data_IF_032726576009
#
_entry.id   IF_032726576009
#
_cell.length_a   1.000
_cell.length_b   1.000
_cell.length_c   1.000
_cell.angle_alpha   90.00
_cell.angle_beta   90.00
_cell.angle_gamma   90.00
#
_symmetry.space_group_name_H-M   'P 1'
#
loop_
_entity.id
_entity.type
_entity.pdbx_description
1 polymer ?
#
# COMPACT_ATOMS: atom_id res chain seq x y z
N UNK A 1 -47.99 -11.74 -46.95
CA UNK A 1 -48.15 -12.44 -45.28
C UNK A 1 -46.99 -12.91 -45.04
N UNK A 2 -46.33 -12.22 -44.46
CA UNK A 2 -45.23 -12.25 -43.47
C UNK A 2 -45.17 -13.59 -41.92
N UNK A 3 -43.65 -13.84 -41.98
CA UNK A 3 -43.36 -14.80 -41.20
C UNK A 3 -41.80 -14.81 -41.45
N UNK A 4 -41.17 -13.84 -40.97
CA UNK A 4 -40.47 -13.62 -39.77
C UNK A 4 -38.59 -14.26 -39.40
N UNK A 5 -37.92 -13.68 -39.54
CA UNK A 5 -36.09 -13.85 -39.36
C UNK A 5 -36.03 -14.79 -38.09
N UNK A 6 -35.49 -15.84 -37.83
CA UNK A 6 -34.91 -16.88 -36.63
C UNK A 6 -33.59 -16.67 -36.33
N UNK A 7 -32.97 -15.92 -35.90
CA UNK A 7 -31.37 -15.50 -35.53
C UNK A 7 -31.34 -16.35 -34.33
N UNK A 8 -30.68 -17.63 -34.65
CA UNK A 8 -29.99 -18.73 -34.08
C UNK A 8 -28.80 -18.03 -33.60
N UNK A 9 -28.65 -17.38 -32.85
CA UNK A 9 -26.69 -16.97 -32.04
C UNK A 9 -26.53 -17.81 -31.47
N UNK A 10 -25.90 -19.21 -32.08
CA UNK A 10 -24.86 -20.07 -30.93
C UNK A 10 -24.65 -19.44 -29.55
N UNK A 11 -24.61 -19.78 -28.72
CA UNK A 11 -24.13 -19.43 -27.10
C UNK A 11 -22.43 -20.06 -27.31
N UNK A 12 -21.20 -19.51 -27.59
CA UNK A 12 -20.36 -20.00 -26.80
C UNK A 12 -19.86 -19.62 -25.47
N UNK A 13 -20.09 -21.19 -24.95
CA UNK A 13 -19.76 -21.27 -23.57
C UNK A 13 -18.46 -20.59 -23.51
N UNK A 14 -18.52 -19.02 -22.46
CA UNK A 14 -17.06 -18.91 -22.28
C UNK A 14 -16.53 -19.62 -21.03
N UNK A 15 -15.78 -20.36 -21.27
CA UNK A 15 -15.06 -21.70 -20.35
C UNK A 15 -14.38 -21.11 -19.42
N UNK A 16 -15.31 -20.42 -18.17
CA UNK A 16 -14.61 -19.96 -17.36
C UNK A 16 -13.47 -20.98 -16.31
N UNK A 17 -11.97 -20.42 -17.01
CA UNK A 17 -10.98 -21.72 -16.45
C UNK A 17 -11.38 -21.26 -14.44
N UNK A 18 -10.89 -22.28 -13.72
CA UNK A 18 -11.03 -22.52 -11.97
C UNK A 18 -10.45 -21.42 -11.55
N UNK A 19 -9.00 -20.51 -11.99
CA UNK A 19 -8.56 -19.82 -11.45
C UNK A 19 -9.44 -18.57 -11.66
N UNK A 20 -10.15 -18.11 -12.64
CA UNK A 20 -11.04 -16.95 -12.32
C UNK A 20 -11.90 -16.97 -11.28
N UNK A 21 -12.61 -18.21 -10.97
CA UNK A 21 -13.57 -18.16 -10.26
C UNK A 21 -13.06 -18.15 -8.93
N UNK A 22 -12.14 -18.66 -8.24
CA UNK A 22 -11.21 -18.39 -7.26
C UNK A 22 -11.00 -17.01 -7.21
N UNK A 23 -10.40 -16.34 -8.17
CA UNK A 23 -9.68 -15.19 -7.70
C UNK A 23 -10.92 -14.25 -7.53
N UNK A 24 -12.34 -14.71 -8.10
CA UNK A 24 -13.71 -13.50 -8.12
C UNK A 24 -13.98 -13.81 -6.54
N UNK A 25 -13.88 -15.10 -6.17
CA UNK A 25 -14.27 -15.13 -4.84
C UNK A 25 -13.71 -14.39 -3.88
N UNK A 26 -12.08 -14.38 -3.58
CA UNK A 26 -11.17 -14.00 -2.93
C UNK A 26 -11.21 -12.27 -3.05
N UNK A 27 -12.27 -11.61 -4.06
CA UNK A 27 -12.01 -10.12 -4.73
C UNK A 27 -13.47 -9.65 -3.92
N UNK A 28 -14.48 -10.73 -3.81
CA UNK A 28 -15.25 -10.26 -3.19
C UNK A 28 -15.81 -10.46 -1.72
N UNK A 29 -14.50 -11.51 -0.96
CA UNK A 29 -14.32 -11.79 -0.05
C UNK A 29 -13.52 -10.06 0.73
N UNK A 30 -12.31 -9.50 0.01
CA UNK A 30 -11.49 -8.73 0.36
C UNK A 30 -12.60 -7.29 0.43
N UNK A 31 -13.55 -6.84 -0.96
CA UNK A 31 -14.17 -5.83 -1.13
C UNK A 31 -15.62 -6.09 0.04
N UNK A 32 -15.97 -7.11 0.93
CA UNK A 32 -16.97 -6.84 1.93
C UNK A 32 -16.26 -6.74 3.44
N UNK A 33 -14.90 -7.40 3.17
CA UNK A 33 -14.15 -6.98 4.33
C UNK A 33 -13.86 -5.35 4.80
N UNK A 34 -12.94 -4.45 3.63
CA UNK A 34 -13.26 -3.36 3.57
C UNK A 34 -14.13 -2.68 3.39
N UNK A 35 -15.87 -2.88 2.77
CA UNK A 35 -16.93 -2.02 2.83
C UNK A 35 -17.15 -1.96 4.39
N UNK A 36 -17.28 -3.43 5.41
CA UNK A 36 -17.55 -3.35 6.63
C UNK A 36 -16.82 -2.35 7.27
N UNK A 37 -15.04 -2.43 7.37
CA UNK A 37 -14.44 -1.56 7.91
C UNK A 37 -14.76 -0.05 7.73
N UNK A 38 -15.03 0.51 6.29
CA UNK A 38 -15.29 1.77 6.40
C UNK A 38 -16.47 2.15 6.84
N UNK A 39 -18.12 1.16 6.75
CA UNK A 39 -19.05 1.65 7.44
C UNK A 39 -18.31 1.48 9.02
N UNK A 40 -17.69 0.79 9.65
CA UNK A 40 -17.63 0.89 11.23
C UNK A 40 -16.42 1.94 11.72
N UNK A 41 -15.67 2.54 10.33
CA UNK A 41 -15.21 3.52 10.80
C UNK A 41 -15.74 5.13 10.37
N UNK A 42 -17.68 4.74 10.26
CA UNK A 42 -18.24 5.82 10.21
C UNK A 42 -17.88 6.70 9.10
N UNK A 43 -17.21 6.87 7.77
CA UNK A 43 -16.62 7.14 7.09
C UNK A 43 -17.85 8.02 6.06
N UNK A 44 -17.92 9.54 5.96
CA UNK A 44 -19.11 9.93 5.48
C UNK A 44 -19.38 9.74 4.04
N UNK A 45 -18.51 8.95 3.09
CA UNK A 45 -18.83 8.56 1.87
C UNK A 45 -19.72 7.14 1.87
N UNK A 46 -19.27 6.53 2.59
CA UNK A 46 -19.39 4.72 3.16
C UNK A 46 -21.45 4.90 3.28
N UNK A 47 -22.09 6.27 3.81
CA UNK A 47 -23.52 6.34 3.57
C UNK A 47 -24.08 6.56 2.73
N UNK A 48 -23.52 7.09 1.23
CA UNK A 48 -24.02 7.86 0.33
C UNK A 48 -24.61 6.51 -0.70
N UNK A 49 -25.65 7.03 -0.96
CA UNK A 49 -26.33 6.10 -1.69
C UNK A 49 -25.37 6.02 -3.10
N UNK A 50 -25.06 4.58 -3.53
CA UNK A 50 -24.46 3.93 -4.91
C UNK A 50 -23.06 3.73 -4.06
N UNK A 51 -22.63 4.19 -2.93
CA UNK A 51 -21.15 3.70 -2.81
C UNK A 51 -20.68 2.03 -3.06
N UNK A 52 -21.65 1.74 -2.50
CA UNK A 52 -21.21 0.26 -2.54
C UNK A 52 -20.84 -0.48 -3.97
N UNK A 53 -22.08 0.23 -4.66
CA UNK A 53 -21.57 -0.15 -6.53
C UNK A 53 -20.60 0.38 -6.97
N UNK A 54 -19.92 2.06 -6.71
CA UNK A 54 -18.89 2.41 -6.86
C UNK A 54 -17.68 2.06 -6.69
N UNK A 55 -17.82 1.38 -5.25
CA UNK A 55 -16.65 0.94 -4.64
C UNK A 55 -16.47 -1.18 -5.12
N UNK A 56 -17.31 -1.07 -5.77
CA UNK A 56 -17.50 -2.50 -6.47
C UNK A 56 -17.03 -2.27 -7.85
N UNK A 57 -17.08 -1.59 -8.60
CA UNK A 57 -16.79 -0.80 -9.70
C UNK A 57 -15.13 -0.53 -9.71
N UNK A 58 -14.65 -0.28 -8.85
CA UNK A 58 -13.17 0.38 -8.44
C UNK A 58 -12.41 -1.15 -8.12
N UNK A 59 -13.04 -2.00 -7.68
CA UNK A 59 -12.10 -3.67 -7.44
C UNK A 59 -12.32 -4.24 -9.09
N UNK A 60 -13.13 -3.77 -9.55
CA UNK A 60 -13.46 -4.46 -10.95
C UNK A 60 -12.57 -4.00 -12.12
N UNK A 61 -12.33 -2.46 -11.96
CA UNK A 61 -11.59 -1.86 -12.61
C UNK A 61 -9.84 -2.56 -12.91
N UNK A 62 -10.07 -2.93 -11.61
CA UNK A 62 -8.31 -3.23 -10.92
C UNK A 62 -7.81 -4.50 -11.23
N UNK A 63 -7.10 -5.20 -11.43
CA UNK A 63 -6.75 -6.71 -11.87
C UNK A 63 -6.46 -7.33 -10.35
N UNK A 64 -6.83 -8.76 -10.51
CA UNK A 64 -7.30 -9.45 -9.33
C UNK A 64 -6.13 -8.90 -8.07
N UNK A 65 -5.01 -9.06 -8.42
CA UNK A 65 -3.71 -8.95 -7.53
C UNK A 65 -3.70 -7.64 -6.57
N UNK A 66 -4.72 -6.61 -7.01
CA UNK A 66 -4.62 -5.25 -6.10
C UNK A 66 -5.60 -5.91 -4.94
N UNK A 67 -6.78 -6.62 -5.20
CA UNK A 67 -7.60 -7.26 -3.91
C UNK A 67 -6.69 -8.13 -3.31
N UNK A 68 -5.84 -9.09 -3.75
CA UNK A 68 -4.69 -9.69 -3.13
C UNK A 68 -3.59 -9.11 -2.20
N UNK A 69 -3.06 -7.59 -2.63
CA UNK A 69 -2.18 -7.38 -1.95
C UNK A 69 -2.26 -6.56 -1.03
N UNK A 70 -3.76 -5.43 -1.15
CA UNK A 70 -4.32 -4.86 -0.68
C UNK A 70 -4.20 -4.71 0.70
N UNK A 71 -4.30 -4.24 2.23
CA UNK A 71 -4.27 -4.12 3.24
C UNK A 71 -5.98 -3.91 3.80
N UNK A 72 -6.33 -4.81 4.13
CA UNK A 72 -8.31 -4.92 4.64
C UNK A 72 -7.77 -3.86 5.53
N UNK A 73 -7.11 -3.85 6.49
CA UNK A 73 -6.49 -2.63 7.59
C UNK A 73 -6.88 -1.18 7.50
N UNK A 74 -5.69 -0.95 6.00
CA UNK A 74 -6.25 0.13 5.27
C UNK A 74 -6.88 0.47 4.42
N UNK A 75 -8.62 0.48 4.93
CA UNK A 75 -9.91 0.75 4.15
C UNK A 75 -9.84 1.79 3.20
N UNK A 76 -9.43 2.93 4.09
CA UNK A 76 -9.28 3.81 3.55
C UNK A 76 -8.05 4.34 2.64
N UNK A 77 -7.39 3.38 2.32
CA UNK A 77 -6.41 3.59 0.80
C UNK A 77 -6.94 3.55 -0.29
N UNK A 78 -8.27 2.10 -0.39
CA UNK A 78 -8.95 1.81 -1.19
C UNK A 78 -9.59 3.08 -1.80
N UNK A 79 -10.49 3.69 -0.65
CA UNK A 79 -10.47 5.25 -1.70
C UNK A 79 -9.91 6.38 -1.58
N UNK A 80 -8.70 6.44 -1.42
CA UNK A 80 -7.35 7.09 -1.50
C UNK A 80 -7.04 6.97 -3.20
N UNK A 81 -6.71 5.56 -3.34
CA UNK A 81 -6.60 5.02 -4.91
C UNK A 81 -7.74 5.29 -5.69
N UNK A 82 -9.50 5.00 -5.07
CA UNK A 82 -10.93 5.42 -6.03
C UNK A 82 -10.74 6.62 -6.27
N UNK A 83 -10.24 7.83 -5.54
CA UNK A 83 -10.16 8.96 -5.05
C UNK A 83 -9.14 9.18 -6.66
N UNK A 84 -7.90 8.92 -6.15
CA UNK A 84 -6.86 9.61 -7.48
C UNK A 84 -6.93 9.02 -8.92
N UNK A 85 -7.77 7.51 -9.13
CA UNK A 85 -8.20 7.28 -10.21
C UNK A 85 -9.07 8.36 -10.72
N UNK A 86 -10.20 8.84 -10.43
CA UNK A 86 -11.07 9.44 -10.69
C UNK A 86 -10.65 10.77 -11.19
N UNK A 87 -9.88 11.76 -10.21
CA UNK A 87 -9.00 12.81 -10.32
C UNK A 87 -8.14 12.55 -11.67
N UNK A 88 -7.34 11.57 -11.65
CA UNK A 88 -6.93 11.02 -13.09
C UNK A 88 -7.38 11.20 -14.15
N UNK A 89 -9.05 11.41 -14.39
CA UNK A 89 -9.58 11.02 -15.56
C UNK A 89 -9.75 12.27 -16.24
N UNK A 90 -9.50 13.79 -15.35
CA UNK A 90 -9.31 14.94 -16.05
C UNK A 90 -7.92 15.11 -16.24
N UNK A 91 -8.02 15.46 -17.58
CA UNK A 91 -5.89 16.05 -18.51
C UNK A 91 -5.97 16.65 -17.52
N UNK A 92 -6.54 17.70 -17.36
CA UNK A 92 -5.52 19.19 -16.73
C UNK A 92 -4.70 19.03 -15.41
N UNK A 93 -5.20 17.89 -14.68
CA UNK A 93 -4.74 17.84 -13.60
C UNK A 93 -3.51 16.85 -13.46
N UNK A 94 -3.88 16.10 -14.45
CA UNK A 94 -2.57 14.75 -14.28
C UNK A 94 -1.45 15.52 -14.33
N UNK A 95 0.05 15.06 -13.72
CA UNK A 95 -0.53 13.65 -12.92
C UNK A 95 -1.11 13.45 -11.50
N UNK A 96 -1.86 12.81 -11.26
CA UNK A 96 -2.54 13.13 -9.50
C UNK A 96 -1.96 11.97 -8.70
N UNK A 97 -1.33 12.56 -7.94
CA UNK A 97 -0.47 11.38 -6.55
C UNK A 97 -0.73 12.47 -5.07
N UNK A 98 -0.23 11.40 -4.25
CA UNK A 98 -0.54 11.39 -2.34
C UNK A 98 0.21 11.32 -2.27
N UNK A 99 0.86 11.48 -1.13
CA UNK A 99 2.18 11.72 0.05
C UNK A 99 1.93 11.61 1.05
N UNK A 100 2.12 10.23 1.60
CA UNK A 100 1.74 10.06 3.33
C UNK A 100 3.27 9.48 3.93
N UNK A 101 3.38 9.74 4.94
CA UNK A 101 4.03 8.69 5.75
C UNK A 101 3.41 7.81 6.29
N UNK A 102 4.44 6.51 6.27
CA UNK A 102 4.26 5.11 7.13
C UNK A 102 5.40 4.07 7.92
N UNK A 103 4.94 3.18 8.27
CA UNK A 103 5.69 3.24 9.11
C UNK A 103 5.91 1.55 8.87
N UNK A 104 7.08 0.98 8.92
CA UNK A 104 7.37 -0.43 8.14
C UNK A 104 8.60 -0.92 9.57
N UNK A 105 8.16 -2.13 10.01
CA UNK A 105 9.00 -3.10 10.92
C UNK A 105 9.84 -3.19 10.65
N UNK A 106 11.42 -3.16 10.25
CA UNK A 106 12.33 -3.87 10.54
C UNK A 106 12.54 -5.47 10.51
N UNK A 107 12.40 -6.64 9.67
CA UNK A 107 12.62 -7.54 9.08
C UNK A 107 14.21 -7.75 9.26
N UNK A 108 14.69 -8.69 10.88
CA UNK A 108 15.40 -8.84 11.32
C UNK A 108 16.32 -9.76 10.13
N UNK A 109 17.13 -9.57 9.59
CA UNK A 109 18.34 -10.19 9.24
C UNK A 109 19.59 -10.05 10.06
N UNK A 110 19.76 -11.31 10.38
CA UNK A 110 20.99 -11.51 11.50
C UNK A 110 22.11 -10.98 11.39
N UNK A 111 23.12 -11.79 12.59
CA UNK A 111 24.38 -11.63 13.19
C UNK A 111 25.37 -10.15 13.39
N UNK A 112 25.40 -10.37 14.85
CA UNK A 112 26.35 -9.87 15.32
C UNK A 112 27.13 -10.54 16.39
N UNK A 113 27.98 -10.89 16.63
CA UNK A 113 29.00 -11.09 17.61
C UNK A 113 29.30 -10.56 18.38
N UNK A 114 29.52 -10.82 19.96
CA UNK A 114 30.02 -10.36 20.73
C UNK A 114 30.78 -9.32 21.09
N UNK A 115 30.30 -8.06 22.56
CA UNK A 115 31.79 -7.44 23.21
C UNK A 115 30.88 -7.44 24.77
N UNK A 116 30.74 -7.70 25.67
CA UNK A 116 31.21 -7.32 26.84
C UNK A 116 31.64 -5.95 27.97
N UNK A 117 31.15 -5.75 28.20
CA UNK A 117 31.90 -4.86 29.80
C UNK A 117 30.89 -4.23 30.74
N UNK A 118 30.95 -4.97 32.00
CA UNK A 118 30.60 -4.11 33.09
C UNK A 118 30.14 -2.75 33.07
N UNK A 119 28.97 -2.14 33.82
CA UNK A 119 27.82 -2.77 35.44
C UNK A 119 27.88 -1.35 35.92
N UNK A 120 26.74 -1.58 36.80
CA UNK A 120 26.51 -0.76 38.49
C UNK A 120 25.48 0.27 38.23
N UNK A 121 24.66 0.96 39.16
CA UNK A 121 24.52 0.74 40.52
C UNK A 121 22.78 0.50 40.52
N UNK A 122 22.24 -0.87 41.16
CA UNK A 122 21.11 -0.59 42.40
C UNK A 122 19.83 0.21 42.47
N UNK A 123 19.04 0.81 42.33
CA UNK A 123 17.55 0.28 43.94
C UNK A 123 16.29 0.26 43.10
N UNK A 124 15.60 -0.54 43.62
CA UNK A 124 14.41 -1.01 44.17
C UNK A 124 13.71 0.65 44.21
N UNK A 125 12.21 0.49 44.35
CA UNK A 125 11.15 -0.01 44.59
C UNK A 125 10.00 0.11 44.09
N UNK A 126 8.87 -0.75 44.08
CA UNK A 126 7.28 -0.38 44.49
C UNK A 126 6.57 0.17 43.86
N UNK A 127 5.76 0.55 42.84
CA UNK A 127 4.10 0.78 42.50
C UNK A 127 3.77 2.24 42.01
N UNK A 128 4.16 2.76 41.23
CA UNK A 128 3.11 3.53 40.96
C UNK A 128 2.60 2.98 39.08
N UNK A 129 0.96 2.40 39.17
CA UNK A 129 0.06 2.83 38.58
C UNK A 129 0.27 4.13 38.01
N UNK A 130 0.40 4.48 36.74
CA UNK A 130 0.65 5.52 35.47
C UNK A 130 1.56 5.47 35.39
N UNK A 131 2.52 5.18 34.74
CA UNK A 131 3.65 5.46 33.85
C UNK A 131 3.51 5.35 32.42
N UNK A 132 3.08 7.01 32.02
CA UNK A 132 2.83 7.04 30.60
C UNK A 132 4.02 6.42 29.50
N UNK A 133 3.58 5.43 29.74
CA UNK A 133 4.87 4.57 28.23
C UNK A 133 4.83 5.39 27.11
N UNK A 134 6.10 6.67 26.79
CA UNK A 134 6.01 7.50 25.54
C UNK A 134 5.03 7.48 24.59
N UNK A 135 4.39 7.95 24.34
CA UNK A 135 3.57 8.57 22.97
C UNK A 135 4.53 8.63 22.03
N UNK A 136 5.12 7.23 21.32
CA UNK A 136 5.84 7.49 20.27
C UNK A 136 4.79 7.11 18.99
N UNK A 137 4.75 8.11 18.00
CA UNK A 137 4.07 8.54 16.86
C UNK A 137 3.61 6.74 15.94
N UNK A 138 2.88 6.10 16.15
CA UNK A 138 2.52 5.41 15.66
C UNK A 138 2.00 5.51 14.32
N UNK A 139 2.67 5.83 12.88
CA UNK A 139 2.43 5.99 11.68
C UNK A 139 1.76 4.85 11.36
N UNK A 140 0.33 4.97 9.80
CA UNK A 140 0.13 3.37 9.99
C UNK A 140 1.16 3.05 8.65
N UNK A 141 0.37 1.77 8.54
CA UNK A 141 1.76 0.71 7.82
C UNK A 141 1.46 0.77 6.53
N UNK A 142 2.18 0.56 5.36
CA UNK A 142 1.73 0.68 4.12
C UNK A 142 0.81 -0.04 3.30
N UNK A 143 0.18 0.65 2.19
CA UNK A 143 -1.37 0.18 1.53
C UNK A 143 -1.07 -0.85 1.26
N UNK A 144 0.16 -1.50 0.50
CA UNK A 144 0.27 -2.94 0.12
C UNK A 144 1.79 -3.32 0.77
N UNK A 145 1.99 -4.96 0.97
CA UNK A 145 3.20 -5.05 1.55
C UNK A 145 3.09 -5.04 3.23
N UNK A 146 3.62 -6.15 3.92
CA UNK A 146 3.26 -6.30 5.74
C UNK A 146 2.29 -6.94 5.72
N UNK A 147 1.48 -7.96 5.04
CA UNK A 147 0.86 -8.71 5.49
C UNK A 147 1.28 -9.41 6.69
N UNK A 148 0.22 -9.67 8.11
CA UNK A 148 0.42 -10.21 9.09
C UNK A 148 0.91 -11.70 8.91
N UNK A 149 1.18 -12.53 7.65
CA UNK A 149 1.94 -13.33 7.73
C UNK A 149 3.35 -13.31 7.94
N UNK A 150 3.65 -12.40 7.62
CA UNK A 150 5.50 -12.34 8.01
C UNK A 150 6.12 -11.85 8.83
N UNK A 151 4.89 -11.48 9.91
CA UNK A 151 5.36 -10.86 11.62
C UNK A 151 4.81 -12.61 11.72
N UNK A 152 4.11 -13.09 11.66
CA UNK A 152 3.72 -14.38 11.74
C UNK A 152 4.98 -15.84 11.84
N UNK A 153 6.12 -15.53 10.79
CA UNK A 153 7.22 -16.44 10.86
C UNK A 153 8.24 -16.03 11.55
N UNK A 154 7.96 -14.24 11.73
CA UNK A 154 9.06 -13.66 12.58
C UNK A 154 8.72 -14.28 13.90
N UNK A 155 7.83 -13.97 14.85
CA UNK A 155 7.24 -14.67 16.00
C UNK A 155 7.31 -16.15 16.21
N UNK A 156 7.23 -17.02 14.80
CA UNK A 156 7.50 -18.43 14.90
C UNK A 156 9.12 -18.82 15.50
N UNK A 157 9.36 -17.72 14.45
CA UNK A 157 11.28 -17.97 14.56
C UNK A 157 11.67 -17.92 15.87
N UNK A 158 10.89 -17.18 16.99
CA UNK A 158 11.68 -16.63 18.19
C UNK A 158 10.86 -17.52 19.32
N UNK A 159 9.75 -18.43 19.30
CA UNK A 159 9.22 -19.42 19.70
C UNK A 159 9.97 -21.04 20.23
N UNK A 160 10.20 -20.90 19.15
CA UNK A 160 10.89 -22.68 19.24
C UNK A 160 12.61 -22.63 20.49
N UNK A 161 13.09 -21.93 21.21
CA UNK A 161 13.97 -22.05 21.89
C UNK A 161 13.19 -21.51 23.31
N UNK A 162 13.05 -23.26 23.94
CA UNK A 162 12.60 -23.15 25.35
C UNK A 162 13.62 -24.19 26.18
N UNK A 163 14.20 -23.48 27.25
CA UNK A 163 14.75 -24.05 28.62
C UNK A 163 16.20 -23.22 28.21
N UNK A 164 16.67 -22.19 28.37
CA UNK A 164 17.62 -22.40 29.71
C UNK A 164 17.62 -21.43 30.48
N UNK A 165 17.89 -21.23 31.90
CA UNK A 165 17.29 -20.04 32.99
C UNK A 165 18.62 -18.57 32.52
N UNK A 166 17.79 -17.60 33.18
CA UNK A 166 18.69 -16.52 33.73
C UNK A 166 19.28 -16.04 32.70
N UNK A 167 18.75 -14.94 31.38
CA UNK A 167 19.72 -13.57 30.97
C UNK A 167 18.95 -13.11 30.17
N UNK A 168 19.12 -11.65 30.47
CA UNK A 168 19.15 -10.39 29.58
C UNK A 168 17.94 -9.60 28.78
N UNK A 169 17.55 -8.94 29.15
CA UNK A 169 16.33 -8.06 28.83
C UNK A 169 17.00 -7.52 27.22
N UNK A 170 16.68 -8.39 26.26
CA UNK A 170 17.03 -7.84 24.76
C UNK A 170 16.12 -6.82 24.63
N UNK A 171 15.94 -5.74 24.40
CA UNK A 171 15.51 -4.60 24.40
C UNK A 171 15.44 -4.63 22.55
N UNK A 172 15.17 -5.64 21.99
CA UNK A 172 15.21 -5.47 20.78
C UNK A 172 13.85 -4.58 20.44
N UNK A 173 13.93 -3.11 20.81
CA UNK A 173 13.34 -2.41 20.27
C UNK A 173 13.52 -2.10 19.02
N UNK A 174 12.41 -3.00 18.23
CA UNK A 174 12.45 -3.04 16.94
C UNK A 174 11.76 -1.89 16.37
N UNK A 175 12.67 -1.06 16.03
CA UNK A 175 12.79 0.47 15.11
C UNK A 175 12.16 0.45 14.05
N UNK A 176 10.57 0.57 14.18
CA UNK A 176 9.73 0.68 12.93
C UNK A 176 10.49 1.91 12.19
N UNK A 177 10.87 1.82 11.03
CA UNK A 177 11.61 2.66 9.98
C UNK A 177 10.57 3.39 9.81
N UNK A 178 10.53 4.96 9.79
CA UNK A 178 9.24 5.82 9.44
C UNK A 178 10.12 6.26 7.60
N UNK A 179 8.93 5.52 7.05
CA UNK A 179 9.19 5.82 5.29
C UNK A 179 7.78 6.78 4.90
N UNK A 180 8.51 6.96 3.32
CA UNK A 180 6.97 7.96 2.92
C UNK A 180 6.53 6.95 1.88
N UNK A 181 5.08 6.94 1.52
CA UNK A 181 4.41 6.25 0.21
C UNK A 181 4.00 7.32 -0.36
N UNK A 182 3.87 7.15 -1.99
CA UNK A 182 4.19 8.00 -3.05
C UNK A 182 2.91 7.13 -3.54
N UNK A 183 1.64 7.53 -3.75
CA UNK A 183 0.83 6.98 -5.08
C UNK A 183 0.74 7.95 -6.38
N UNK A 184 1.00 7.29 -7.35
CA UNK A 184 0.70 7.60 -8.64
C UNK A 184 -0.52 7.35 -9.44
N UNK A 185 -1.17 8.22 -9.69
CA UNK A 185 -2.34 8.29 -10.64
C UNK A 185 -2.55 8.35 -11.98
N UNK A 186 -2.05 8.13 -12.98
CA UNK A 186 -2.27 8.81 -14.56
C UNK A 186 -2.76 7.80 -15.59
N UNK A 187 -2.50 8.29 -16.86
CA UNK A 187 -2.72 7.25 -18.14
C UNK A 187 -1.68 6.48 -18.13
N UNK A 188 -1.87 5.10 -18.61
CA UNK A 188 -1.44 4.07 -18.52
C UNK A 188 -0.99 4.14 -19.82
N UNK A 189 0.63 4.19 -19.76
CA UNK A 189 1.67 4.57 -21.39
C UNK A 189 2.76 3.64 -21.34
N UNK A 190 3.45 3.38 -22.37
CA UNK A 190 4.70 2.68 -22.46
C UNK A 190 5.62 3.39 -21.26
N UNK A 191 6.39 2.63 -20.73
CA UNK A 191 7.83 3.61 -20.25
C UNK A 191 7.45 4.40 -18.72
N UNK A 192 5.92 4.38 -18.29
CA UNK A 192 5.60 5.27 -17.14
C UNK A 192 6.02 4.74 -16.06
N UNK A 193 6.13 3.37 -15.79
CA UNK A 193 7.10 3.14 -14.37
C UNK A 193 8.56 3.78 -14.41
N UNK A 194 9.17 3.51 -15.60
CA UNK A 194 10.85 4.34 -16.13
C UNK A 194 10.66 5.58 -15.52
N UNK A 195 9.72 6.32 -16.00
CA UNK A 195 9.82 7.67 -15.69
C UNK A 195 9.29 7.95 -13.89
N UNK A 196 8.69 7.20 -13.86
CA UNK A 196 8.15 7.78 -12.46
C UNK A 196 9.35 7.40 -11.19
N UNK A 197 10.26 6.21 -11.72
CA UNK A 197 11.26 5.67 -10.89
C UNK A 197 12.26 6.81 -10.99
N UNK A 198 12.27 7.32 -12.32
CA UNK A 198 13.74 8.41 -12.79
C UNK A 198 12.92 9.32 -11.64
N UNK A 199 11.92 9.70 -11.84
CA UNK A 199 11.48 10.82 -10.86
C UNK A 199 11.55 10.84 -9.48
N UNK A 200 11.63 9.49 -8.31
CA UNK A 200 11.65 8.94 -7.75
C UNK A 200 12.95 8.92 -7.04
N UNK A 201 14.13 8.58 -7.76
CA UNK A 201 15.45 8.61 -7.94
C UNK A 201 16.49 10.23 -8.08
N UNK A 202 15.51 11.26 -9.45
CA UNK A 202 16.41 12.23 -9.04
C UNK A 202 15.68 13.00 -7.44
N UNK A 203 14.88 12.91 -7.33
CA UNK A 203 14.81 13.58 -5.38
C UNK A 203 15.41 13.04 -5.01
N UNK A 204 16.51 11.62 -4.63
CA UNK A 204 16.63 11.34 -3.98
C UNK A 204 16.38 10.52 -2.76
N UNK A 205 15.65 9.54 -3.68
CA UNK A 205 14.66 8.53 -2.49
C UNK A 205 14.83 7.15 -3.22
N UNK A 206 14.74 6.17 -2.01
CA UNK A 206 15.50 5.34 -2.58
C UNK A 206 14.34 4.21 -2.16
N UNK A 207 13.68 3.42 -2.90
CA UNK A 207 12.66 2.44 -3.37
C UNK A 207 12.88 1.64 -2.36
N UNK A 208 11.98 1.21 -1.36
CA UNK A 208 11.54 -0.31 -0.35
C UNK A 208 10.88 -1.52 -1.09
N UNK A 209 9.77 -0.32 -1.80
CA UNK A 209 8.60 -1.56 -2.09
C UNK A 209 7.93 -0.78 -3.38
N UNK A 210 7.40 -1.24 -4.32
CA UNK A 210 6.40 -0.75 -5.36
C UNK A 210 5.29 -1.63 -5.95
N UNK A 211 4.24 -1.00 -5.93
CA UNK A 211 3.32 -1.57 -6.62
C UNK A 211 2.76 -1.11 -7.87
N UNK A 212 2.40 -1.56 -9.17
CA UNK A 212 2.24 -1.23 -10.55
C UNK A 212 0.53 -1.90 -10.56
N UNK A 213 -0.31 -0.82 -10.73
CA UNK A 213 -1.36 -2.00 -11.64
C UNK A 213 -2.29 -0.76 -13.06
N UNK A 214 -2.03 -1.43 -13.83
CA UNK A 214 -2.86 -1.41 -14.63
C UNK A 214 -4.48 -1.57 -14.73
N UNK A 215 -5.29 -0.05 -14.56
CA UNK A 215 -6.60 -0.56 -14.87
C UNK A 215 -6.99 -0.89 -16.21
N UNK A 216 -8.30 -1.45 -16.37
CA UNK A 216 -9.07 -1.84 -17.42
C UNK A 216 -9.37 -0.79 -18.89
N UNK A 217 -9.70 0.68 -17.93
CA UNK A 217 -10.27 1.91 -18.77
C UNK A 217 -8.88 2.44 -19.19
N UNK A 218 -7.32 1.67 -18.98
CA UNK A 218 -6.41 2.35 -19.25
C UNK A 218 -5.56 3.77 -18.47
N UNK A 219 -5.88 3.81 -17.05
CA UNK A 219 -5.18 4.42 -16.31
C UNK A 219 -4.03 3.37 -15.36
N UNK A 220 -3.82 3.84 -15.06
CA UNK A 220 -2.40 3.32 -13.58
C UNK A 220 -2.09 4.07 -12.60
N UNK A 221 -2.56 3.11 -11.11
CA UNK A 221 -2.29 3.41 -10.16
C UNK A 221 -0.83 2.58 -10.04
N UNK A 222 0.30 3.65 -9.54
CA UNK A 222 1.51 3.08 -9.09
C UNK A 222 1.92 3.68 -7.32
N UNK A 223 2.00 2.70 -6.35
CA UNK A 223 2.33 3.47 -5.53
C UNK A 223 3.83 2.61 -5.04
N UNK A 224 4.24 3.73 -4.19
CA UNK A 224 6.01 3.43 -4.44
C UNK A 224 5.95 3.84 -2.49
N UNK A 225 6.41 2.60 -2.00
CA UNK A 225 6.56 3.03 -0.84
C UNK A 225 8.76 3.50 -0.61
N UNK A 226 8.91 4.15 0.19
CA UNK A 226 10.62 5.16 -0.30
C UNK A 226 10.97 5.78 1.01
N UNK A 227 12.29 5.36 1.24
CA UNK A 227 12.82 6.23 2.44
C UNK A 227 14.07 6.87 1.94
N UNK A 228 15.12 7.26 2.81
CA UNK A 228 15.57 8.86 2.45
C UNK A 228 15.60 10.48 2.50
N UNK A 229 14.10 10.44 2.71
CA UNK A 229 13.62 11.59 2.84
C UNK A 229 13.98 11.71 4.84
N UNK A 230 14.48 13.11 5.07
CA UNK A 230 14.76 13.36 6.94
C UNK A 230 13.52 14.15 7.38
N UNK A 231 12.69 14.62 7.05
CA UNK A 231 11.73 15.18 7.31
C UNK A 231 10.31 14.45 7.44
N UNK A 232 9.37 14.35 8.52
CA UNK A 232 8.44 13.76 8.69
C UNK A 232 7.13 14.41 8.30
N UNK A 233 7.58 16.22 7.24
CA UNK A 233 6.44 17.02 6.96
C UNK A 233 6.47 16.08 5.04
N UNK A 234 5.08 15.65 4.74
CA UNK A 234 5.09 15.71 3.52
C UNK A 234 4.71 16.16 2.94
N UNK A 235 4.45 18.04 3.02
CA UNK A 235 4.22 18.83 2.44
C UNK A 235 5.05 18.85 1.46
N UNK A 236 6.70 19.17 1.66
CA UNK A 236 7.98 19.52 1.03
C UNK A 236 8.34 18.26 0.45
N UNK A 237 7.79 16.92 0.35
CA UNK A 237 8.01 16.08 -0.57
C UNK A 237 7.10 16.02 -1.79
N UNK A 238 5.93 16.55 -1.34
CA UNK A 238 4.77 16.96 -2.03
C UNK A 238 5.17 17.88 -3.08
N UNK A 239 5.72 18.92 -2.66
CA UNK A 239 5.88 20.02 -3.42
C UNK A 239 7.09 19.83 -4.17
N UNK A 240 8.31 18.95 -3.62
CA UNK A 240 9.23 18.61 -4.44
C UNK A 240 8.73 17.23 -5.60
N UNK A 241 8.20 16.51 -5.44
CA UNK A 241 7.09 15.64 -6.62
C UNK A 241 6.67 16.44 -7.32
N UNK A 242 5.93 17.53 -7.28
CA UNK A 242 5.17 18.29 -7.90
C UNK A 242 6.44 19.06 -8.99
N UNK A 243 7.30 19.27 -8.96
CA UNK A 243 8.19 20.15 -9.06
C UNK A 243 8.84 19.31 -10.18
N UNK A 244 9.37 17.90 -9.84
CA UNK A 244 10.09 16.93 -10.85
C UNK A 244 8.96 16.24 -11.88
N UNK A 245 7.58 16.11 -11.55
CA UNK A 245 6.41 15.81 -12.37
C UNK A 245 6.12 17.34 -13.89
N UNK A 246 6.21 18.11 -13.17
CA UNK A 246 5.97 19.25 -14.43
C UNK A 246 7.71 19.30 -15.16
N UNK A 247 8.51 18.75 -14.82
CA UNK A 247 9.92 18.55 -15.43
C UNK A 247 9.62 17.30 -17.01
N UNK A 248 9.25 16.03 -16.14
CA UNK A 248 9.32 14.92 -16.65
C UNK A 248 8.17 15.23 -17.73
N UNK A 249 7.37 15.89 -17.24
CA UNK A 249 6.11 16.00 -18.01
C UNK A 249 6.26 17.18 -19.26
N UNK A 250 7.33 18.14 -19.22
CA UNK A 250 7.57 19.09 -20.30
C UNK A 250 8.99 18.61 -21.07
N UNK A 251 9.32 16.91 -20.71
CA UNK A 251 10.11 16.40 -21.90
C UNK A 251 9.76 16.40 -22.84
N UNK A 252 10.19 17.04 -24.13
CA UNK A 252 9.65 16.39 -25.54
C UNK A 252 9.89 14.91 -25.77
N UNK A 253 8.64 14.20 -26.03
CA UNK A 253 8.96 13.15 -26.37
C UNK A 253 9.76 12.74 -27.96
N UNK A 254 11.12 12.45 -27.67
CA UNK A 254 12.32 12.01 -28.47
C UNK A 254 11.54 10.79 -28.99
N UNK A 255 11.02 10.21 -29.48
CA UNK A 255 10.56 8.75 -29.85
C UNK A 255 9.43 8.55 -30.89
N UNK A 256 8.70 9.92 -31.50
CA UNK A 256 8.05 10.17 -32.17
C UNK A 256 8.60 10.69 -33.48
N UNK A 257 9.90 9.95 -33.90
CA UNK A 257 10.96 9.65 -34.93
C UNK A 257 10.70 8.72 -35.71
#
# INVERSE_FOLDING_TARGET
MAMEDNKSWGSRAVDSSPKQNRQGGQRLEVFNEVLTRLQHLNHQDANLPGFKDQLWLHFNRLPPRYALDVSVERAEDVLTHKRLLHLAEDPAVRPVFEVRLVQVHPTSCGNSVDSNHLDSLVKEDAQSYENHSSRRGIHPPPTFGSSPNLEALVLQVYTFEVEDEDSVVHSTAQFSQRMHEITFSTVDRPKLLSQLTSLVSEIGLNIQEAHAFSTIDGFSLDVFVVDGWPHEETEQLKNRTKKGNTIITNMPNIYNA
#
